data_IF_641059630150
#
_entry.id   IF_641059630150
#
_cell.length_a   1.000
_cell.length_b   1.000
_cell.length_c   1.000
_cell.angle_alpha   90.00
_cell.angle_beta   90.00
_cell.angle_gamma   90.00
#
_symmetry.space_group_name_H-M   'P 1'
#
loop_
_entity.id
_entity.type
_entity.pdbx_description
1 polymer ?
#
# COMPACT_ATOMS: atom_id res chain seq x y z
N UNK A 1 -18.41 63.01 -28.02
CA UNK A 1 -16.63 62.70 -27.64
C UNK A 1 -17.00 61.15 -27.32
N UNK A 2 -16.76 60.30 -28.28
CA UNK A 2 -16.97 59.04 -28.59
C UNK A 2 -15.85 58.17 -27.96
N UNK A 3 -15.39 56.98 -27.65
CA UNK A 3 -14.13 56.29 -27.43
C UNK A 3 -13.75 55.58 -28.55
N UNK A 4 -12.13 55.56 -28.73
CA UNK A 4 -11.71 54.81 -29.79
C UNK A 4 -11.62 53.49 -29.06
N UNK A 5 -12.15 52.69 -29.83
CA UNK A 5 -12.26 51.07 -29.08
C UNK A 5 -10.47 50.75 -30.17
N UNK A 6 -9.63 50.00 -29.27
CA UNK A 6 -8.58 49.70 -30.06
C UNK A 6 -8.39 48.17 -29.83
N UNK A 7 -8.58 47.62 -31.06
CA UNK A 7 -9.01 45.91 -31.10
C UNK A 7 -7.18 45.66 -31.00
N UNK A 8 -6.87 45.45 -30.35
CA UNK A 8 -5.78 44.23 -30.26
C UNK A 8 -6.24 42.70 -31.01
N UNK A 9 -5.25 42.53 -32.00
CA UNK A 9 -5.42 41.18 -32.79
C UNK A 9 -4.52 40.64 -32.34
N UNK A 10 -4.64 39.71 -31.16
CA UNK A 10 -3.57 39.16 -31.25
C UNK A 10 -3.76 37.66 -31.46
N UNK A 11 -3.03 37.41 -32.96
CA UNK A 11 -3.27 36.59 -33.50
C UNK A 11 -1.87 35.61 -32.87
N UNK A 12 -2.75 34.74 -32.23
CA UNK A 12 -2.07 33.30 -31.63
C UNK A 12 -1.92 32.24 -32.94
N UNK A 13 -0.56 32.46 -33.35
CA UNK A 13 0.28 31.50 -34.15
C UNK A 13 0.37 30.38 -33.13
N UNK A 14 -0.79 29.02 -33.29
CA UNK A 14 -0.46 27.60 -33.19
C UNK A 14 0.51 27.39 -33.58
N UNK A 15 1.55 27.37 -32.98
CA UNK A 15 2.91 26.67 -33.44
C UNK A 15 2.52 24.89 -33.25
N UNK A 16 2.11 24.08 -33.81
CA UNK A 16 2.14 22.80 -33.66
C UNK A 16 3.58 22.16 -33.45
N UNK A 17 4.21 22.43 -32.22
CA UNK A 17 5.03 21.69 -31.59
C UNK A 17 4.87 20.26 -31.42
N UNK A 18 4.22 19.29 -32.26
CA UNK A 18 4.15 17.91 -32.12
C UNK A 18 5.60 17.56 -31.34
N UNK A 19 5.82 17.49 -30.03
CA UNK A 19 6.77 16.96 -29.11
C UNK A 19 6.35 15.50 -29.46
N UNK A 20 7.30 14.51 -29.81
CA UNK A 20 7.23 13.39 -30.04
C UNK A 20 7.13 12.96 -28.51
N UNK A 21 6.14 12.23 -28.07
CA UNK A 21 5.97 11.64 -27.32
C UNK A 21 6.85 10.02 -27.41
N UNK A 22 8.49 9.99 -27.34
CA UNK A 22 9.02 8.97 -27.39
C UNK A 22 9.35 8.50 -26.32
N UNK A 23 7.93 7.20 -26.09
CA UNK A 23 7.81 6.17 -25.36
C UNK A 23 8.52 5.26 -26.23
N UNK A 24 10.10 4.93 -25.36
CA UNK A 24 10.83 3.77 -26.52
C UNK A 24 10.02 2.38 -26.32
N UNK A 25 10.63 1.76 -27.71
CA UNK A 25 9.45 0.99 -27.83
C UNK A 25 9.87 -0.08 -26.80
N UNK A 26 9.06 -1.00 -26.30
CA UNK A 26 9.06 -2.62 -26.01
C UNK A 26 9.95 -3.34 -26.40
N UNK A 27 10.51 -3.95 -25.82
CA UNK A 27 11.94 -5.08 -26.21
C UNK A 27 10.56 -6.05 -26.80
N UNK A 28 11.23 -7.30 -27.86
CA UNK A 28 10.52 -8.28 -27.74
C UNK A 28 9.99 -9.70 -26.66
N UNK A 29 11.18 -8.70 -25.79
CA UNK A 29 11.09 -9.81 -24.59
C UNK A 29 9.63 -9.26 -23.81
N UNK A 30 9.82 -8.27 -23.43
CA UNK A 30 8.76 -6.99 -22.62
C UNK A 30 7.51 -7.63 -23.56
N UNK A 31 7.61 -8.13 -24.72
CA UNK A 31 6.22 -7.94 -25.61
C UNK A 31 5.77 -9.13 -25.19
N UNK A 32 6.29 -10.48 -25.03
CA UNK A 32 6.34 -11.70 -25.14
C UNK A 32 5.58 -12.06 -23.34
N UNK A 33 6.35 -11.05 -22.94
CA UNK A 33 5.82 -11.25 -21.09
C UNK A 33 4.73 -10.84 -20.80
N UNK A 34 4.15 -9.31 -21.54
CA UNK A 34 2.98 -8.76 -21.67
C UNK A 34 1.81 -9.83 -22.19
N UNK A 35 2.23 -10.01 -23.57
CA UNK A 35 1.23 -11.15 -23.88
C UNK A 35 0.86 -12.27 -22.97
N UNK A 36 1.43 -12.92 -22.67
CA UNK A 36 1.51 -14.10 -21.76
C UNK A 36 0.62 -13.21 -20.16
N UNK A 37 1.21 -12.68 -19.94
CA UNK A 37 0.48 -11.56 -18.33
C UNK A 37 -1.16 -11.19 -18.64
N UNK A 38 -1.51 -10.74 -20.42
CA UNK A 38 -2.73 -10.64 -20.54
C UNK A 38 -3.33 -11.90 -20.45
N UNK A 39 -2.85 -13.04 -21.39
CA UNK A 39 -3.44 -14.28 -21.18
C UNK A 39 -3.98 -15.14 -19.66
N UNK A 40 -2.88 -14.30 -18.65
CA UNK A 40 -3.16 -14.78 -17.40
C UNK A 40 -1.81 -15.98 -17.42
N UNK A 41 -0.96 -16.58 -18.17
CA UNK A 41 -0.26 -17.21 -18.00
C UNK A 41 1.00 -16.34 -17.55
N UNK A 42 0.94 -16.94 -15.89
CA UNK A 42 1.59 -16.41 -14.85
C UNK A 42 3.31 -16.78 -14.70
N UNK A 43 3.39 -18.04 -14.63
CA UNK A 43 4.88 -18.90 -15.61
C UNK A 43 5.55 -18.20 -16.80
N UNK A 44 4.61 -18.20 -18.13
CA UNK A 44 5.69 -17.59 -19.14
C UNK A 44 5.57 -15.94 -18.64
N UNK A 45 4.68 -15.56 -18.35
CA UNK A 45 5.09 -14.29 -18.34
C UNK A 45 6.28 -13.30 -17.43
N UNK A 46 6.37 -14.88 -16.18
CA UNK A 46 7.64 -14.53 -14.90
C UNK A 46 8.94 -14.99 -15.86
N UNK A 47 8.87 -16.34 -16.69
CA UNK A 47 10.19 -16.39 -17.42
C UNK A 47 10.60 -15.12 -18.36
N UNK A 48 9.40 -14.63 -19.21
CA UNK A 48 9.71 -13.52 -20.22
C UNK A 48 10.29 -12.15 -19.42
N UNK A 49 9.68 -11.90 -17.94
CA UNK A 49 10.10 -10.85 -17.78
C UNK A 49 11.48 -11.25 -16.90
N UNK A 50 11.66 -12.17 -16.69
CA UNK A 50 13.16 -12.72 -16.11
C UNK A 50 14.14 -12.59 -17.05
N UNK A 51 14.16 -13.26 -18.22
CA UNK A 51 15.00 -12.58 -19.63
C UNK A 51 15.14 -11.50 -20.23
N UNK A 52 14.20 -10.71 -19.86
CA UNK A 52 14.05 -9.15 -19.83
C UNK A 52 15.42 -8.52 -18.89
N UNK A 53 15.26 -8.77 -17.72
CA UNK A 53 16.03 -8.30 -16.42
C UNK A 53 17.59 -9.09 -16.86
N UNK A 54 17.57 -10.19 -17.38
CA UNK A 54 18.78 -10.95 -17.95
C UNK A 54 19.98 -9.87 -18.65
N UNK A 55 18.89 -9.21 -19.93
CA UNK A 55 19.75 -8.35 -20.79
C UNK A 55 19.62 -7.10 -19.98
N UNK A 56 18.50 -6.14 -19.00
CA UNK A 56 19.01 -5.26 -18.57
C UNK A 56 18.36 -5.72 -17.30
N UNK A 57 19.13 -5.39 -15.92
CA UNK A 57 18.61 -6.23 -14.72
C UNK A 57 17.80 -4.38 -14.53
N UNK A 58 18.00 -3.27 -14.58
CA UNK A 58 17.73 -2.12 -14.72
C UNK A 58 16.54 -1.52 -15.59
N UNK A 59 15.94 -2.04 -16.06
CA UNK A 59 14.44 -2.18 -17.30
C UNK A 59 13.28 -1.76 -15.98
N UNK A 60 13.46 -0.48 -15.91
CA UNK A 60 12.29 -0.05 -14.68
C UNK A 60 10.90 -0.69 -14.93
N UNK A 61 10.03 -1.06 -16.62
CA UNK A 61 8.53 -1.74 -16.93
C UNK A 61 9.09 -3.42 -16.60
N UNK A 62 10.47 -4.48 -16.92
CA UNK A 62 10.44 -5.59 -16.56
C UNK A 62 10.39 -5.65 -15.33
N UNK A 63 11.31 -4.67 -14.16
CA UNK A 63 11.14 -5.16 -12.96
C UNK A 63 9.52 -4.66 -12.17
N UNK A 64 8.80 -3.65 -12.83
CA UNK A 64 7.63 -3.47 -12.12
C UNK A 64 6.12 -4.76 -12.81
N UNK A 65 6.65 -5.02 -13.79
CA UNK A 65 5.78 -5.59 -14.12
C UNK A 65 5.99 -6.96 -13.74
N UNK A 66 6.98 -7.70 -13.69
CA UNK A 66 7.33 -8.76 -12.48
C UNK A 66 6.96 -8.52 -10.75
N UNK A 67 6.87 -7.33 -10.97
CA UNK A 67 6.44 -7.48 -9.35
C UNK A 67 4.70 -7.97 -9.42
N UNK A 68 4.23 -7.07 -10.38
CA UNK A 68 2.73 -7.18 -10.48
C UNK A 68 2.51 -8.56 -10.49
N UNK A 69 3.18 -9.35 -11.16
CA UNK A 69 2.93 -10.81 -11.57
C UNK A 69 3.19 -11.75 -10.32
N UNK A 70 4.02 -11.30 -9.11
CA UNK A 70 4.30 -11.67 -8.12
C UNK A 70 3.13 -11.46 -7.38
N UNK A 71 2.72 -10.32 -7.17
CA UNK A 71 1.86 -9.90 -6.45
C UNK A 71 0.21 -10.35 -6.64
N UNK A 72 0.34 -10.96 -7.91
CA UNK A 72 -0.93 -11.76 -8.24
C UNK A 72 -0.81 -13.16 -7.70
N UNK A 73 0.39 -14.01 -7.70
CA UNK A 73 1.00 -15.08 -7.04
C UNK A 73 0.95 -15.29 -5.75
N UNK A 74 1.19 -13.92 -5.23
CA UNK A 74 1.26 -13.54 -3.80
C UNK A 74 -0.44 -13.85 -3.42
N UNK A 75 -1.39 -13.39 -4.08
CA UNK A 75 -2.43 -13.18 -3.80
C UNK A 75 -3.39 -14.78 -3.87
N UNK A 76 -2.65 -15.73 -4.68
CA UNK A 76 -3.04 -16.60 -4.63
C UNK A 76 -2.51 -17.67 -3.76
N UNK A 77 -1.77 -17.46 -3.11
CA UNK A 77 -1.14 -18.05 -2.02
C UNK A 77 -0.27 -18.82 -3.13
N UNK A 78 0.17 -19.18 -4.34
CA UNK A 78 0.93 -19.89 -5.03
C UNK A 78 2.48 -19.37 -5.50
N UNK A 79 3.47 -20.32 -5.54
CA UNK A 79 4.40 -20.30 -5.65
C UNK A 79 5.14 -18.72 -4.88
N UNK A 80 5.71 -19.08 -3.63
CA UNK A 80 5.99 -18.13 -2.66
C UNK A 80 7.50 -17.99 -3.02
N UNK A 81 7.08 -16.64 -4.16
CA UNK A 81 8.38 -15.40 -3.65
C UNK A 81 7.92 -14.96 -3.13
N UNK A 82 9.04 -14.49 -2.02
CA UNK A 82 9.06 -13.60 -0.76
C UNK A 82 8.41 -12.45 -1.11
N UNK A 83 7.59 -11.15 -0.35
CA UNK A 83 7.28 -10.35 -0.41
C UNK A 83 8.39 -9.30 -0.49
N UNK A 84 9.15 -9.54 0.13
CA UNK A 84 10.73 -8.84 -0.01
C UNK A 84 11.12 -8.65 -1.90
N UNK A 85 11.36 -9.57 -1.99
CA UNK A 85 11.87 -9.39 -3.86
C UNK A 85 10.31 -8.85 -4.50
N UNK A 86 9.26 -8.44 -3.90
CA UNK A 86 8.68 -8.09 -4.69
C UNK A 86 8.59 -6.52 -4.55
N UNK A 87 9.32 -6.31 -3.22
CA UNK A 87 9.36 -5.19 -3.20
C UNK A 87 11.08 -4.32 -3.90
N UNK A 88 12.12 -5.51 -3.22
CA UNK A 88 13.24 -4.78 -4.60
C UNK A 88 12.81 -4.77 -6.21
N UNK A 89 11.90 -5.35 -6.84
CA UNK A 89 11.72 -4.91 -8.17
C UNK A 89 11.26 -3.45 -8.17
N UNK A 90 10.06 -3.41 -7.27
CA UNK A 90 8.90 -2.23 -7.41
C UNK A 90 10.05 -0.69 -6.87
N UNK A 91 11.67 -1.14 -6.00
CA UNK A 91 12.37 -0.19 -5.60
C UNK A 91 13.16 0.16 -6.90
N UNK A 92 13.86 -0.69 -7.35
CA UNK A 92 14.32 -0.86 -8.77
C UNK A 92 13.59 -0.45 -9.99
N UNK A 93 12.12 -0.50 -9.94
CA UNK A 93 11.76 0.50 -10.93
C UNK A 93 11.57 1.73 -10.70
N UNK A 94 10.73 2.17 -9.98
CA UNK A 94 10.55 3.46 -9.15
C UNK A 94 12.13 4.07 -9.11
N UNK A 95 13.53 3.63 -9.12
CA UNK A 95 14.78 4.37 -9.32
C UNK A 95 15.09 4.75 -10.04
N UNK A 96 14.78 4.11 -11.78
CA UNK A 96 14.88 4.00 -12.93
C UNK A 96 13.95 4.98 -13.81
N UNK A 97 12.87 4.77 -13.36
CA UNK A 97 11.25 4.98 -13.64
C UNK A 97 9.94 6.03 -12.53
N UNK A 98 10.76 7.02 -12.08
CA UNK A 98 10.05 7.53 -10.93
C UNK A 98 8.45 7.69 -11.36
N UNK A 99 7.97 8.44 -12.13
CA UNK A 99 6.17 8.08 -12.53
C UNK A 99 5.73 6.35 -12.12
N UNK A 100 6.47 5.50 -11.98
CA UNK A 100 6.07 4.50 -10.82
C UNK A 100 5.62 4.30 -9.50
N UNK A 101 6.48 5.37 -9.09
CA UNK A 101 5.92 5.86 -7.30
C UNK A 101 4.66 6.47 -7.42
N UNK A 102 4.26 6.87 -8.41
CA UNK A 102 2.28 7.21 -8.41
C UNK A 102 1.45 6.02 -8.83
N UNK A 103 2.24 5.48 -9.60
CA UNK A 103 1.61 4.04 -10.45
C UNK A 103 0.95 3.71 -9.18
N UNK A 104 2.11 3.16 -8.67
CA UNK A 104 1.68 1.94 -7.71
C UNK A 104 0.53 2.23 -6.40
N UNK A 105 0.56 2.91 -6.34
CA UNK A 105 -0.43 3.62 -5.36
C UNK A 105 -1.85 3.75 -5.92
N UNK A 106 -1.75 3.30 -7.15
CA UNK A 106 -3.27 2.90 -7.68
C UNK A 106 -3.57 1.50 -8.49
N UNK A 107 -2.76 1.15 -8.75
CA UNK A 107 -2.47 -0.29 -9.33
C UNK A 107 -3.01 -0.73 -8.88
N UNK A 108 -3.96 -1.59 -9.70
CA UNK A 108 -5.10 -3.13 -9.26
C UNK A 108 -4.24 -4.14 -8.75
N UNK A 109 -3.45 -4.58 -10.02
CA UNK A 109 -2.30 -5.39 -9.13
C UNK A 109 -1.49 -5.65 -8.13
N UNK A 110 -1.44 -4.51 -7.64
CA UNK A 110 -0.54 -3.91 -6.30
C UNK A 110 -1.85 -4.18 -5.31
N UNK A 111 -2.51 -4.09 -5.33
CA UNK A 111 -3.94 -3.65 -4.23
C UNK A 111 -3.47 -4.39 -3.38
N UNK A 112 -2.84 -5.30 -3.21
CA UNK A 112 -3.09 -7.01 -1.80
C UNK A 112 -1.60 -5.59 -1.10
N UNK A 113 -0.31 -4.92 -1.92
CA UNK A 113 0.63 -4.88 -1.09
C UNK A 113 0.19 -3.30 -0.87
N UNK A 114 -0.89 -2.76 -1.21
CA UNK A 114 -1.32 -1.05 -0.97
C UNK A 114 -1.04 -0.18 0.03
N UNK A 115 -1.33 -1.50 1.36
CA UNK A 115 -1.47 -0.32 2.45
C UNK A 115 -0.65 -0.91 3.18
N UNK A 116 0.72 -1.75 2.61
CA UNK A 116 1.95 -2.08 3.54
C UNK A 116 3.39 -0.37 3.69
N UNK A 117 3.62 -0.68 4.51
CA UNK A 117 4.66 0.24 5.19
C UNK A 117 5.44 -0.01 4.02
N UNK A 118 6.43 -0.64 3.04
CA UNK A 118 7.19 -0.88 2.18
C UNK A 118 7.14 -0.60 1.00
N UNK A 119 5.31 -0.65 0.48
CA UNK A 119 5.08 -0.17 -0.40
C UNK A 119 4.79 1.81 -0.30
N UNK A 120 4.58 1.84 0.43
CA UNK A 120 3.79 3.31 0.52
C UNK A 120 5.43 4.66 0.57
N UNK A 121 6.67 3.68 1.86
CA UNK A 121 7.74 4.01 1.28
C UNK A 121 8.44 4.44 0.52
N UNK A 122 8.55 3.17 -0.97
CA UNK A 122 8.74 3.06 -1.86
C UNK A 122 8.59 4.42 -3.04
N UNK A 123 6.97 4.25 -2.75
CA UNK A 123 6.21 5.12 -3.53
C UNK A 123 6.64 6.85 -3.00
N UNK A 124 7.72 7.00 -1.93
CA UNK A 124 7.22 8.58 -1.48
C UNK A 124 6.57 9.02 -0.58
N UNK A 125 5.44 8.11 0.25
CA UNK A 125 4.63 8.96 1.07
C UNK A 125 5.34 9.51 2.53
N UNK A 126 4.80 10.25 2.90
CA UNK A 126 5.78 11.19 4.06
C UNK A 126 5.38 9.96 5.12
N UNK A 127 6.30 10.16 6.61
CA UNK A 127 5.64 9.00 7.56
C UNK A 127 3.83 9.10 8.07
N UNK A 128 3.55 10.48 7.75
CA UNK A 128 2.35 10.38 8.19
C UNK A 128 1.18 9.62 7.39
N UNK A 129 1.44 10.12 6.04
CA UNK A 129 0.44 9.76 4.94
C UNK A 129 0.35 7.76 5.27
N UNK A 130 2.14 7.49 5.56
CA UNK A 130 2.36 5.83 5.49
C UNK A 130 1.39 5.34 6.67
N UNK A 131 1.58 6.30 7.92
CA UNK A 131 0.85 5.77 9.29
C UNK A 131 -0.81 5.79 8.93
N UNK A 132 -1.17 7.08 8.25
CA UNK A 132 -3.08 6.61 8.23
C UNK A 132 -2.97 5.73 6.33
N UNK A 133 -2.15 4.92 5.47
CA UNK A 133 -2.63 4.89 4.54
C UNK A 133 -2.54 3.20 5.31
N UNK A 134 -2.01 2.50 6.44
CA UNK A 134 -1.70 1.18 6.86
C UNK A 134 -3.07 0.74 7.97
N UNK A 135 -3.39 -0.28 7.63
CA UNK A 135 -4.18 -1.03 8.55
C UNK A 135 -3.20 -1.93 9.36
N UNK A 136 -3.56 -1.87 10.57
CA UNK A 136 -2.62 -2.61 11.61
C UNK A 136 -3.21 -4.03 12.30
N UNK A 137 -2.48 -4.78 11.90
CA UNK A 137 -2.75 -5.71 12.68
C UNK A 137 -2.18 -6.62 13.74
N UNK A 138 -3.04 -7.22 14.73
CA UNK A 138 -2.75 -7.85 15.57
C UNK A 138 -1.77 -9.37 15.17
N UNK A 139 -2.11 -10.29 16.30
CA UNK A 139 -1.77 -11.37 16.06
C UNK A 139 -2.91 -12.18 15.54
N UNK A 140 -2.40 -13.28 14.63
CA UNK A 140 -3.13 -14.29 13.64
C UNK A 140 -3.05 -15.52 14.65
N UNK A 141 -3.97 -16.29 15.13
CA UNK A 141 -3.98 -17.64 15.98
C UNK A 141 -4.67 -18.24 14.77
N UNK A 142 -3.80 -19.32 13.82
CA UNK A 142 -4.34 -19.76 12.85
C UNK A 142 -5.94 -19.20 12.37
N UNK A 143 -6.59 -20.39 11.82
CA UNK A 143 -7.94 -20.03 10.90
C UNK A 143 -8.77 -19.14 11.29
N UNK A 144 -8.68 -18.23 12.71
CA UNK A 144 -9.03 -16.82 12.83
C UNK A 144 -9.21 -16.09 12.53
N UNK A 145 -7.56 -15.71 11.83
CA UNK A 145 -7.10 -14.31 11.12
C UNK A 145 -6.39 -13.72 12.62
N UNK A 146 -6.51 -12.34 12.01
CA UNK A 146 -6.13 -11.28 13.11
C UNK A 146 -6.90 -11.13 13.87
N UNK A 147 -6.75 -11.04 15.64
CA UNK A 147 -7.43 -10.85 16.79
C UNK A 147 -7.44 -9.56 16.82
N UNK A 148 -7.09 -8.77 16.04
CA UNK A 148 -7.26 -7.42 16.56
C UNK A 148 -6.88 -6.68 14.88
N UNK A 149 -7.89 -5.29 14.59
CA UNK A 149 -7.58 -4.66 13.20
C UNK A 149 -7.63 -2.80 13.86
N UNK A 150 -6.64 -2.36 13.58
CA UNK A 150 -6.77 -0.71 13.74
C UNK A 150 -6.36 -0.20 12.50
N UNK A 151 -6.91 0.83 12.04
CA UNK A 151 -7.01 2.16 11.29
C UNK A 151 -7.08 3.14 11.29
N UNK A 152 -6.14 4.36 11.19
CA UNK A 152 -5.83 5.57 11.31
C UNK A 152 -6.26 6.73 10.38
N UNK A 153 -7.39 7.25 10.41
CA UNK A 153 -7.55 8.23 9.15
C UNK A 153 -7.19 9.42 9.22
N UNK A 154 -7.00 10.02 8.52
CA UNK A 154 -6.60 11.56 8.49
C UNK A 154 -6.62 12.60 9.10
N UNK A 155 -8.23 12.28 9.10
CA UNK A 155 -8.98 13.84 9.94
C UNK A 155 -8.60 13.56 11.24
N UNK A 156 -7.67 12.51 11.93
CA UNK A 156 -7.14 12.49 13.83
C UNK A 156 -8.70 11.37 14.09
N UNK A 157 -9.30 10.89 13.33
CA UNK A 157 -9.98 9.61 14.16
C UNK A 157 -9.26 8.39 13.68
N UNK A 158 -9.75 7.04 14.78
CA UNK A 158 -9.12 5.72 14.56
C UNK A 158 -10.39 4.72 15.27
N UNK A 159 -10.26 3.48 14.08
CA UNK A 159 -11.37 2.25 14.21
C UNK A 159 -10.33 1.56 15.07
N UNK A 160 -11.08 0.54 16.11
CA UNK A 160 -10.00 -0.52 16.57
C UNK A 160 -11.10 -1.60 16.18
N UNK A 161 -11.07 -2.49 15.86
CA UNK A 161 -11.79 -3.94 15.70
C UNK A 161 -10.98 -5.02 16.60
N UNK A 162 -11.74 -5.65 17.58
CA UNK A 162 -11.26 -6.65 18.35
C UNK A 162 -11.89 -7.97 17.84
N UNK A 163 -11.27 -8.97 17.62
CA UNK A 163 -12.33 -10.63 17.88
C UNK A 163 -12.53 -10.76 19.07
N UNK A 164 -14.17 -11.25 19.56
CA UNK A 164 -14.81 -11.56 20.61
C UNK A 164 -15.37 -12.62 20.21
N UNK A 165 -15.71 -13.94 21.38
CA UNK A 165 -16.48 -14.93 21.52
C UNK A 165 -17.56 -14.15 22.36
N UNK A 166 -18.81 -14.27 21.56
CA UNK A 166 -19.75 -14.62 22.91
C UNK A 166 -20.18 -15.46 23.72
N UNK A 167 -20.37 -15.06 24.99
CA UNK A 167 -20.28 -15.93 26.01
C UNK A 167 -21.21 -17.17 25.99
N UNK A 168 -22.68 -16.69 25.38
CA UNK A 168 -23.71 -17.26 25.37
C UNK A 168 -23.81 -18.31 23.99
N UNK A 169 -23.10 -18.52 23.09
CA UNK A 169 -23.65 -18.92 22.00
C UNK A 169 -22.18 -19.37 20.91
N UNK A 170 -21.22 -18.77 21.71
CA UNK A 170 -19.55 -18.93 21.16
C UNK A 170 -19.43 -18.63 19.84
N UNK A 171 -20.35 -17.45 19.55
CA UNK A 171 -20.54 -16.73 17.92
C UNK A 171 -18.85 -15.93 18.12
N UNK A 172 -18.54 -16.02 17.16
CA UNK A 172 -17.16 -14.83 16.66
C UNK A 172 -17.71 -13.45 16.88
N UNK A 173 -17.67 -12.68 16.91
CA UNK A 173 -17.47 -11.06 17.07
C UNK A 173 -16.63 -10.05 17.15
N UNK A 174 -16.44 -9.06 16.36
CA UNK A 174 -16.03 -8.23 15.56
C UNK A 174 -16.56 -6.89 16.44
N UNK A 175 -16.51 -6.24 17.72
CA UNK A 175 -16.55 -5.25 18.60
C UNK A 175 -15.98 -4.56 17.94
N UNK A 176 -16.50 -3.19 17.67
CA UNK A 176 -15.34 -1.62 16.62
C UNK A 176 -15.26 -0.66 18.10
N UNK A 177 -14.24 -0.30 18.06
CA UNK A 177 -14.15 1.37 19.12
C UNK A 177 -13.70 2.00 18.75
N UNK A 178 -14.14 3.00 18.52
CA UNK A 178 -13.76 4.60 18.07
C UNK A 178 -12.86 5.43 19.00
N UNK A 179 -12.12 6.21 18.18
CA UNK A 179 -11.25 7.66 19.16
C UNK A 179 -10.95 8.22 18.44
N UNK A 180 -10.21 9.05 18.89
CA UNK A 180 -9.43 10.42 18.56
C UNK A 180 -8.03 10.13 18.43
N UNK A 181 -6.98 10.30 17.76
CA UNK A 181 -5.70 10.46 17.74
C UNK A 181 -5.09 12.19 17.78
N UNK A 182 -3.96 12.54 18.40
CA UNK A 182 -2.80 13.15 18.29
C UNK A 182 -1.74 12.83 18.33
N UNK A 183 -0.75 13.47 17.38
CA UNK A 183 0.37 13.11 17.09
C UNK A 183 0.88 13.80 18.57
N UNK A 184 1.71 13.32 19.62
CA UNK A 184 2.94 14.15 20.25
C UNK A 184 4.10 13.76 19.72
N UNK A 185 4.91 13.39 19.00
CA UNK A 185 6.26 13.13 18.08
C UNK A 185 5.92 12.70 16.98
N UNK A 186 7.29 12.78 16.22
CA UNK A 186 7.09 11.87 15.13
C UNK A 186 6.64 10.70 15.15
N UNK A 187 6.84 9.83 15.90
CA UNK A 187 7.48 8.32 16.64
C UNK A 187 5.61 7.78 17.41
N UNK A 188 5.08 8.84 18.03
CA UNK A 188 4.13 9.10 19.41
C UNK A 188 3.04 9.48 18.84
N UNK A 189 1.89 8.46 19.30
CA UNK A 189 0.92 9.52 18.88
C UNK A 189 -0.11 8.89 20.68
N UNK A 190 -0.92 9.88 20.96
CA UNK A 190 -2.18 9.59 21.86
C UNK A 190 -3.21 9.52 21.34
N UNK A 191 -3.72 8.04 22.00
CA UNK A 191 -5.13 7.88 21.83
C UNK A 191 -6.32 8.51 22.75
N UNK A 192 -7.31 8.72 22.15
CA UNK A 192 -8.49 8.87 23.51
C UNK A 192 -9.68 8.11 22.58
N UNK A 193 -9.92 6.95 23.01
CA UNK A 193 -11.24 5.89 23.03
C UNK A 193 -12.78 6.93 23.42
N UNK A 194 -13.64 6.65 22.62
CA UNK A 194 -14.89 7.14 23.16
C UNK A 194 -15.51 6.18 24.22
N UNK A 195 -15.12 4.82 23.78
CA UNK A 195 -15.91 3.82 24.36
C UNK A 195 -14.61 2.84 24.67
N UNK A 196 -13.78 2.27 25.34
CA UNK A 196 -12.57 1.18 25.81
C UNK A 196 -13.62 -0.38 25.59
N UNK A 197 -12.56 -0.92 25.02
CA UNK A 197 -12.53 -2.72 25.74
C UNK A 197 -12.70 -2.76 26.67
N UNK A 198 -13.65 -3.64 27.24
CA UNK A 198 -13.74 -4.33 28.29
C UNK A 198 -12.67 -5.21 28.59
N UNK A 199 -11.62 -5.67 27.64
CA UNK A 199 -10.30 -6.41 27.81
C UNK A 199 -9.77 -5.73 28.19
N UNK A 200 -9.49 -4.06 27.91
CA UNK A 200 -8.17 -3.39 28.30
C UNK A 200 -7.98 -3.24 29.92
N UNK A 201 -6.73 -3.20 30.24
CA UNK A 201 -6.35 -2.96 31.59
C UNK A 201 -6.69 -1.42 32.31
N UNK A 202 -6.62 -1.09 33.04
CA UNK A 202 -6.75 -0.14 33.91
C UNK A 202 -7.60 1.04 33.19
N UNK A 203 -8.89 0.71 32.63
CA UNK A 203 -10.18 1.67 32.38
C UNK A 203 -9.94 3.02 32.25
N UNK A 204 -8.69 3.64 31.68
CA UNK A 204 -8.40 5.17 31.31
C UNK A 204 -8.54 5.21 29.91
N UNK A 205 -9.18 5.99 29.24
CA UNK A 205 -9.86 6.37 27.78
C UNK A 205 -8.18 6.79 27.16
N UNK A 206 -7.44 7.25 27.43
CA UNK A 206 -5.97 7.46 26.97
C UNK A 206 -4.88 7.14 27.29
N UNK A 207 -4.36 6.52 25.75
CA UNK A 207 -3.65 5.10 25.58
C UNK A 207 -2.28 6.25 24.93
N UNK A 208 -0.88 5.64 24.55
CA UNK A 208 0.18 5.90 23.87
C UNK A 208 -0.09 5.06 22.76
N UNK A 209 0.51 4.81 21.44
CA UNK A 209 1.02 3.96 20.85
C UNK A 209 2.28 4.54 19.76
N UNK A 210 3.20 3.72 19.81
CA UNK A 210 4.69 3.94 19.55
C UNK A 210 4.76 3.21 17.94
N UNK A 211 5.14 4.03 17.01
CA UNK A 211 4.90 3.14 15.70
C UNK A 211 6.55 3.65 15.05
N UNK A 212 7.16 2.56 14.25
CA UNK A 212 8.18 1.82 13.66
C UNK A 212 8.11 1.56 12.78
N UNK A 213 8.14 2.24 11.36
CA UNK A 213 8.10 1.46 9.74
C UNK A 213 7.09 0.46 9.89
N UNK A 214 6.84 -0.65 10.35
CA UNK A 214 5.85 -1.49 9.79
C UNK A 214 5.42 -2.58 10.88
N UNK A 215 6.02 -1.52 12.64
CA UNK A 215 5.30 -2.03 13.95
C UNK A 215 4.59 -0.84 14.50
N UNK A 216 3.41 -1.26 15.13
CA UNK A 216 2.72 -0.04 16.46
C UNK A 216 2.35 -1.05 17.47
N UNK A 217 3.00 -0.46 18.56
CA UNK A 217 2.85 -1.07 20.17
C UNK A 217 1.91 0.34 20.61
N UNK A 218 1.07 -0.40 21.39
CA UNK A 218 -0.21 0.45 21.61
C UNK A 218 -0.14 0.00 23.24
N UNK A 219 0.02 0.70 23.93
CA UNK A 219 -0.47 0.72 25.84
C UNK A 219 -1.41 -0.05 25.86
N UNK A 220 -1.34 -0.79 26.75
CA UNK A 220 -2.51 -2.16 27.20
C UNK A 220 -2.69 -2.83 26.31
N UNK A 221 -2.12 -3.42 25.48
CA UNK A 221 -1.81 -4.68 24.62
C UNK A 221 -0.71 -5.59 25.22
N UNK A 222 -0.68 -6.77 24.96
CA UNK A 222 0.53 -7.16 25.65
C UNK A 222 0.99 -8.05 23.96
N UNK A 223 0.60 -7.14 22.72
CA UNK A 223 1.53 -7.87 21.42
C UNK A 223 1.75 -6.54 20.89
N UNK A 224 2.52 -6.86 19.52
CA UNK A 224 2.57 -5.62 18.46
C UNK A 224 1.65 -5.68 17.54
N UNK A 225 1.23 -4.25 16.89
CA UNK A 225 0.26 -4.63 15.67
C UNK A 225 1.69 -4.33 14.53
N UNK A 226 1.27 -4.84 13.48
CA UNK A 226 1.84 -4.98 12.04
C UNK A 226 1.28 -4.70 10.95
N UNK A 227 1.59 -4.60 9.98
CA UNK A 227 1.12 -3.71 8.66
C UNK A 227 0.88 -4.97 7.59
N UNK A 228 1.01 -5.60 7.65
CA UNK A 228 0.50 -7.12 7.10
C UNK A 228 -0.19 -8.34 7.39
N UNK A 229 -1.17 -8.27 7.41
CA UNK A 229 -2.48 -9.54 7.87
C UNK A 229 -1.01 -10.92 7.57
N UNK A 230 -1.52 -11.73 8.47
CA UNK A 230 -0.77 -13.58 7.81
C UNK A 230 -2.00 -13.87 6.77
N UNK A 231 -1.74 -13.64 5.82
CA UNK A 231 -2.78 -13.78 4.24
C UNK A 231 -2.12 -15.61 4.07
N UNK A 232 -1.47 -16.30 4.60
CA UNK A 232 -1.51 -17.51 3.42
C UNK A 232 -1.21 -19.04 4.42
N UNK A 233 -1.26 -18.38 6.05
CA UNK A 233 -1.68 -19.01 7.07
C UNK A 233 -3.26 -19.77 6.75
N UNK A 234 -3.22 -21.28 7.04
CA UNK A 234 -4.26 -22.08 7.00
C UNK A 234 -4.56 -22.46 8.44
#
# INVERSE_FOLDING_TARGET
MTPIKIYVLTVFLLVGLEIPLNSEPLSETNQKAIDAFYQKNWSQAEKWFKESLKKNPNDPYANYNLACVYTILLSQCENLTEEQDVFQLLQNAATYKKTYKRLMLKDKDLSLLRNTYRLNEIAGLTPKEIFTNLIWYGPSPGAYGSISEIKFDANGTFELSLVAFRESDGTLEKPKYSGKYQWISEKVIQLEFQKLPSSFPNQTKKRQARWNKNTLEIDGFDYQFQDSPDRCSA
#
